data_IF_745880275418
#
_entry.id   IF_745880275418
#
_cell.length_a   1.000
_cell.length_b   1.000
_cell.length_c   1.000
_cell.angle_alpha   90.00
_cell.angle_beta   90.00
_cell.angle_gamma   90.00
#
_symmetry.space_group_name_H-M   'P 1'
#
loop_
_entity.id
_entity.type
_entity.pdbx_description
1 polymer ?
#
# COMPACT_ATOMS: atom_id res chain seq x y z
N UNK A 1 -4.04 -0.19 15.84
CA UNK A 1 -3.35 0.88 15.88
C UNK A 1 -4.28 2.00 15.78
N UNK A 2 -4.25 3.37 17.00
CA UNK A 2 -5.28 4.04 16.53
C UNK A 2 -4.58 5.09 15.40
N UNK A 3 -5.69 5.30 14.50
CA UNK A 3 -5.56 6.47 13.30
C UNK A 3 -5.27 7.65 14.04
N UNK A 4 -3.89 7.84 14.33
CA UNK A 4 -3.42 8.96 14.48
C UNK A 4 -2.97 10.32 13.35
N UNK A 5 -4.07 11.14 13.11
CA UNK A 5 -4.54 11.86 12.55
C UNK A 5 -2.47 12.68 12.79
N UNK A 6 -1.91 13.18 11.38
CA UNK A 6 -0.68 13.97 11.33
C UNK A 6 -0.43 14.93 12.53
N UNK A 7 -1.12 15.60 12.70
CA UNK A 7 -1.26 16.37 13.75
C UNK A 7 -1.10 15.79 15.61
N UNK A 8 -2.20 15.00 15.91
CA UNK A 8 -1.98 14.45 17.03
C UNK A 8 -0.50 13.89 16.93
N UNK A 9 -0.48 12.87 15.78
CA UNK A 9 1.07 12.31 16.13
C UNK A 9 2.05 13.33 16.27
N UNK A 10 2.39 14.39 15.26
CA UNK A 10 3.43 15.64 15.34
C UNK A 10 3.23 15.94 16.77
N UNK A 11 2.18 16.33 17.95
CA UNK A 11 1.89 16.72 18.93
C UNK A 11 2.88 16.03 20.25
N UNK A 12 2.36 14.48 20.03
CA UNK A 12 3.06 13.69 20.62
C UNK A 12 4.53 14.02 20.52
N UNK A 13 5.21 14.02 19.30
CA UNK A 13 6.91 14.19 19.33
C UNK A 13 6.67 15.34 19.64
N UNK A 14 6.03 16.64 19.53
CA UNK A 14 6.43 17.67 20.23
C UNK A 14 6.64 17.49 22.19
N UNK A 15 5.68 16.83 22.80
CA UNK A 15 5.45 16.44 24.12
C UNK A 15 6.95 15.37 24.52
N UNK A 16 7.48 14.99 23.58
CA UNK A 16 8.24 13.91 23.89
C UNK A 16 9.73 14.64 23.94
N UNK A 17 9.76 15.61 22.87
CA UNK A 17 10.94 16.39 22.74
C UNK A 17 10.71 17.81 23.93
N UNK A 18 9.82 17.66 24.83
CA UNK A 18 9.89 18.98 25.55
C UNK A 18 9.25 20.31 24.86
N UNK A 19 8.72 20.65 23.45
CA UNK A 19 9.02 21.84 22.79
C UNK A 19 7.51 22.07 22.62
N UNK A 20 6.86 23.03 22.59
CA UNK A 20 5.90 23.09 21.97
C UNK A 20 5.63 22.88 20.71
N UNK A 21 4.39 22.87 20.47
CA UNK A 21 3.53 22.31 19.18
C UNK A 21 3.51 23.75 18.30
N UNK A 22 4.45 23.75 17.35
CA UNK A 22 3.82 24.90 16.27
C UNK A 22 2.97 24.67 14.76
N UNK A 23 1.81 25.03 14.60
CA UNK A 23 1.33 24.68 13.58
C UNK A 23 2.03 24.06 12.03
N UNK A 24 3.09 24.93 12.12
CA UNK A 24 4.14 24.54 10.78
C UNK A 24 4.53 23.51 10.79
N UNK A 25 4.80 22.39 11.78
CA UNK A 25 5.52 21.34 12.15
C UNK A 25 4.65 20.02 11.08
N UNK A 26 3.50 20.24 11.69
CA UNK A 26 2.43 18.88 10.84
C UNK A 26 2.30 19.20 9.87
N UNK A 27 2.53 20.65 8.93
CA UNK A 27 2.57 20.72 7.92
C UNK A 27 4.26 20.47 6.78
N UNK A 28 5.17 20.28 7.49
CA UNK A 28 6.75 20.24 7.33
C UNK A 28 6.28 18.52 7.25
N UNK A 29 5.98 17.94 8.70
CA UNK A 29 6.16 16.40 8.29
C UNK A 29 4.97 15.68 7.15
N UNK A 30 4.20 16.52 7.20
CA UNK A 30 3.25 15.87 5.89
C UNK A 30 3.99 15.94 4.64
N UNK A 31 4.71 17.14 4.40
CA UNK A 31 4.91 17.16 3.11
C UNK A 31 6.53 16.09 3.25
N UNK A 32 6.98 16.09 3.96
CA UNK A 32 8.19 15.44 4.26
C UNK A 32 7.52 13.49 3.87
N UNK A 33 6.59 13.30 4.03
CA UNK A 33 6.21 12.20 4.38
C UNK A 33 6.01 11.86 3.18
N UNK A 34 4.55 12.97 2.53
CA UNK A 34 4.60 12.78 0.58
C UNK A 34 5.93 12.66 0.14
N UNK A 35 6.79 13.26 0.15
CA UNK A 35 8.15 12.96 -0.10
C UNK A 35 8.57 11.78 -0.33
N UNK A 36 8.99 11.28 0.68
CA UNK A 36 9.01 9.73 0.99
C UNK A 36 8.59 8.51 0.39
N UNK A 37 7.12 9.03 0.44
CA UNK A 37 5.98 7.86 -0.59
C UNK A 37 6.16 7.76 -1.86
N UNK A 38 6.61 9.51 -2.26
CA UNK A 38 7.12 9.87 -3.74
C UNK A 38 8.31 8.59 -3.99
N UNK A 39 9.03 8.85 -3.54
CA UNK A 39 10.24 7.94 -3.58
C UNK A 39 9.75 6.51 -3.85
N UNK A 40 9.33 6.02 -2.56
CA UNK A 40 9.28 4.53 -2.45
C UNK A 40 7.86 4.36 -3.77
N UNK A 41 7.49 4.77 -4.09
CA UNK A 41 6.58 4.75 -5.46
C UNK A 41 7.30 4.94 -6.63
N UNK A 42 8.25 5.54 -6.68
CA UNK A 42 9.36 5.56 -7.67
C UNK A 42 10.27 4.34 -7.71
N UNK A 43 10.44 4.13 -6.70
CA UNK A 43 11.95 2.84 -6.55
C UNK A 43 10.91 1.56 -6.92
N UNK A 44 9.43 1.47 -6.65
CA UNK A 44 8.42 0.48 -6.31
C UNK A 44 8.32 0.52 -8.33
N UNK A 45 8.09 1.07 -8.91
CA UNK A 45 7.89 1.18 -10.49
C UNK A 45 9.25 0.68 -11.34
N UNK A 46 10.44 1.65 -10.90
CA UNK A 46 11.57 1.16 -11.64
C UNK A 46 11.63 -0.57 -11.03
N UNK A 47 11.48 -1.40 -10.33
CA UNK A 47 11.22 -2.56 -10.06
C UNK A 47 10.82 -3.33 -10.63
N UNK A 48 9.40 -2.69 -11.01
CA UNK A 48 8.36 -3.50 -11.65
C UNK A 48 8.69 -3.52 -13.05
N UNK A 49 9.46 -2.25 -13.62
CA UNK A 49 9.30 -1.95 -15.18
C UNK A 49 10.72 -2.90 -15.41
N UNK A 50 12.03 -3.29 -14.54
CA UNK A 50 12.53 -4.32 -14.96
C UNK A 50 12.77 -5.65 -14.88
N UNK A 51 11.56 -5.70 -13.72
CA UNK A 51 11.05 -7.19 -13.96
C UNK A 51 9.56 -7.47 -15.17
N UNK A 52 9.80 -6.55 -15.89
CA UNK A 52 8.48 -6.64 -17.04
C UNK A 52 6.97 -6.62 -16.66
N UNK A 53 6.54 -5.51 -15.53
CA UNK A 53 5.62 -6.06 -14.52
C UNK A 53 5.04 -4.73 -14.76
N UNK A 54 5.14 -4.14 -16.09
CA UNK A 54 4.16 -3.00 -16.11
C UNK A 54 3.25 -2.73 -16.81
N UNK A 55 2.72 -4.11 -17.46
CA UNK A 55 1.07 -4.45 -18.27
C UNK A 55 0.12 -4.13 -17.35
N UNK A 56 -0.88 -3.70 -18.35
CA UNK A 56 -2.04 -3.15 -17.71
C UNK A 56 -2.92 -4.13 -16.53
N UNK A 57 -2.91 -5.58 -16.91
CA UNK A 57 -2.99 -6.69 -16.49
C UNK A 57 -2.59 -7.81 -15.64
N UNK A 58 -0.73 -6.96 -15.62
CA UNK A 58 -0.01 -7.65 -14.92
C UNK A 58 -0.19 -8.42 -13.51
N UNK A 59 -0.83 -7.62 -12.99
CA UNK A 59 -1.14 -7.99 -11.21
C UNK A 59 -2.31 -8.96 -11.23
N UNK A 60 -3.42 -8.89 -12.29
CA UNK A 60 -4.25 -9.77 -12.36
C UNK A 60 -4.19 -10.97 -13.14
N UNK A 61 -2.74 -11.10 -14.46
CA UNK A 61 -2.84 -12.55 -14.86
C UNK A 61 -1.49 -12.87 -13.79
N UNK A 62 -0.46 -12.47 -13.07
CA UNK A 62 0.24 -12.91 -11.78
C UNK A 62 -0.37 -13.10 -10.49
N UNK A 63 -1.51 -13.19 -10.56
CA UNK A 63 -1.66 -12.73 -8.78
C UNK A 63 -1.56 -14.27 -8.35
N UNK A 64 -1.88 -14.59 -7.20
CA UNK A 64 -1.78 -15.92 -6.33
C UNK A 64 -1.92 -17.04 -7.59
N UNK A 65 -1.15 -18.11 -7.94
CA UNK A 65 -0.86 -19.03 -8.60
C UNK A 65 -1.91 -20.12 -8.41
N UNK A 66 -2.13 -20.15 -6.81
CA UNK A 66 -2.91 -21.44 -6.91
C UNK A 66 -4.64 -20.72 -7.23
N UNK A 67 -5.28 -19.74 -7.12
CA UNK A 67 -6.54 -19.46 -7.58
C UNK A 67 -6.44 -18.78 -9.02
N UNK A 68 -5.47 -18.98 -9.85
CA UNK A 68 -5.22 -18.26 -11.45
C UNK A 68 -4.98 -19.41 -12.34
N UNK A 69 -4.24 -20.59 -11.57
CA UNK A 69 -3.75 -21.77 -12.31
C UNK A 69 -5.01 -22.39 -13.20
N UNK A 70 -4.57 -22.90 -14.16
CA UNK A 70 -5.88 -23.49 -15.27
C UNK A 70 -5.10 -25.09 -15.34
N UNK A 71 -6.00 -25.99 -15.33
CA UNK A 71 -5.04 -27.05 -15.91
C UNK A 71 -5.96 -27.33 -17.30
N UNK A 72 -4.87 -28.10 -18.38
CA UNK A 72 -5.11 -28.51 -19.67
C UNK A 72 -5.94 -29.24 -19.35
N UNK A 73 -6.61 -28.84 -20.10
CA UNK A 73 -8.41 -29.74 -20.62
C UNK A 73 -9.20 -29.26 -19.56
N UNK A 74 -9.35 -28.04 -18.54
CA UNK A 74 -10.30 -28.19 -18.01
C UNK A 74 -11.71 -27.32 -18.83
N UNK A 75 -12.29 -27.29 -18.04
CA UNK A 75 -14.00 -27.12 -18.52
C UNK A 75 -13.81 -25.47 -18.58
N UNK A 76 -13.84 -24.44 -18.91
CA UNK A 76 -14.30 -23.02 -18.79
C UNK A 76 -15.43 -22.66 -18.29
N UNK A 77 -15.44 -22.49 -17.09
CA UNK A 77 -16.80 -22.04 -16.26
C UNK A 77 -17.15 -20.24 -16.62
N UNK A 78 -18.24 -20.16 -16.68
CA UNK A 78 -19.29 -19.06 -16.71
C UNK A 78 -18.62 -18.28 -15.82
N UNK A 79 -18.18 -18.35 -14.79
CA UNK A 79 -17.61 -17.19 -13.86
C UNK A 79 -16.38 -18.08 -13.35
N UNK A 80 -15.26 -17.28 -13.77
CA UNK A 80 -14.31 -18.02 -14.00
C UNK A 80 -13.70 -17.25 -12.18
N UNK A 81 -14.26 -16.80 -11.57
CA UNK A 81 -12.90 -16.05 -10.68
C UNK A 81 -14.32 -15.48 -9.24
N UNK A 82 -14.30 -16.04 -8.31
CA UNK A 82 -14.91 -15.48 -6.96
C UNK A 82 -13.68 -14.75 -6.34
N UNK A 83 -14.02 -13.40 -6.25
CA UNK A 83 -13.27 -12.83 -5.68
C UNK A 83 -13.81 -11.99 -4.35
N UNK A 84 -13.29 -12.39 -3.36
CA UNK A 84 -13.45 -11.75 -1.73
C UNK A 84 -12.36 -10.64 -1.51
N UNK A 85 -13.00 -9.85 -1.00
CA UNK A 85 -12.34 -8.55 -0.77
C UNK A 85 -12.64 -8.09 1.15
N UNK A 86 -11.20 -8.67 1.17
CA UNK A 86 -11.74 -8.24 2.51
C UNK A 86 -11.77 -7.05 3.70
N UNK A 87 -12.23 -5.81 2.90
CA UNK A 87 -12.14 -4.31 3.18
C UNK A 87 -11.36 -4.05 3.98
N UNK A 88 -9.68 -4.53 3.09
CA UNK A 88 -8.31 -4.33 3.56
C UNK A 88 -8.04 -4.59 5.30
N UNK A 89 -8.93 -5.49 5.61
CA UNK A 89 -8.63 -5.92 7.33
C UNK A 89 -7.60 -6.79 7.69
N UNK A 90 -6.95 -7.18 6.53
CA UNK A 90 -5.30 -7.79 6.49
C UNK A 90 -4.40 -6.74 7.07
N UNK A 91 -4.67 -5.99 6.48
CA UNK A 91 -3.99 -4.68 6.27
C UNK A 91 -4.03 -3.67 7.60
N UNK A 92 -5.07 -3.87 8.31
CA UNK A 92 -4.82 -3.88 9.80
C UNK A 92 -3.72 -4.59 10.47
N UNK A 93 -3.70 -6.07 10.39
CA UNK A 93 -2.92 -7.00 11.15
C UNK A 93 -1.45 -6.97 10.55
N UNK A 94 -0.85 -5.66 10.06
CA UNK A 94 0.01 -5.98 9.79
C UNK A 94 0.88 -4.71 10.56
N UNK A 95 1.68 -5.09 11.65
CA UNK A 95 1.91 -4.23 13.20
C UNK A 95 2.65 -3.09 12.32
#
# INVERSE_FOLDING_TARGET
CPKLGIQPFVKSMCDAEGIAFKPYLSTQLSTAFDLYMAILNGVCLCVQKTLGREGPNWRMLNCCPACQYRLDGEEELDVRMLACMDGNNSLRRVE
#
